data_IF_397113121012
#
_entry.id   IF_397113121012
#
_cell.length_a   1.000
_cell.length_b   1.000
_cell.length_c   1.000
_cell.angle_alpha   90.00
_cell.angle_beta   90.00
_cell.angle_gamma   90.00
#
_symmetry.space_group_name_H-M   'P 1'
#
loop_
_entity.id
_entity.type
_entity.pdbx_description
1 polymer ?
#
# COMPACT_ATOMS: atom_id res chain seq x y z
N UNK A 1 3.29 30.53 62.90
CA UNK A 1 2.82 30.72 61.76
C UNK A 1 3.78 31.56 60.60
N UNK A 2 3.92 30.97 59.85
CA UNK A 2 5.02 31.74 58.76
C UNK A 2 5.09 31.28 57.70
N UNK A 3 4.84 31.56 56.37
CA UNK A 3 4.62 31.33 55.23
C UNK A 3 6.03 31.39 54.15
N UNK A 4 6.56 30.05 53.64
CA UNK A 4 6.96 30.51 52.39
C UNK A 4 7.33 28.93 51.56
N UNK A 5 6.39 28.66 50.59
CA UNK A 5 6.42 27.48 50.05
C UNK A 5 6.94 28.16 48.53
N UNK A 6 8.47 27.36 48.18
CA UNK A 6 9.41 28.11 47.63
C UNK A 6 8.85 26.03 46.74
N UNK A 7 8.01 26.05 45.40
CA UNK A 7 8.29 26.37 44.44
C UNK A 7 9.95 25.86 44.13
N UNK A 8 9.77 24.76 42.96
CA UNK A 8 10.69 23.72 42.15
C UNK A 8 10.13 23.23 41.23
N UNK A 9 9.92 23.87 39.87
CA UNK A 9 9.10 23.27 38.88
C UNK A 9 10.12 22.68 38.53
N UNK A 10 9.94 21.70 36.80
CA UNK A 10 10.49 21.28 36.11
C UNK A 10 11.07 20.00 36.09
N UNK A 11 11.08 19.04 35.60
CA UNK A 11 10.91 19.12 34.07
C UNK A 11 10.39 17.24 34.00
N UNK A 12 9.22 17.27 33.41
CA UNK A 12 8.84 15.87 32.89
C UNK A 12 8.90 15.83 31.36
N UNK A 13 9.92 15.21 30.72
CA UNK A 13 10.47 15.10 29.85
C UNK A 13 10.12 13.70 28.83
N UNK A 14 8.29 14.42 28.16
CA UNK A 14 8.09 13.19 27.25
C UNK A 14 8.76 13.47 26.49
N UNK A 15 9.48 12.60 25.44
CA UNK A 15 10.10 11.88 24.60
C UNK A 15 8.42 11.35 23.75
N UNK A 16 8.19 12.16 23.28
CA UNK A 16 7.55 12.11 22.14
C UNK A 16 8.20 11.11 21.01
N UNK A 17 8.65 10.17 20.64
CA UNK A 17 8.85 9.24 19.68
C UNK A 17 7.27 9.60 18.21
N UNK A 18 8.03 10.69 17.42
CA UNK A 18 7.01 11.01 16.43
C UNK A 18 7.78 9.57 15.11
N UNK A 19 7.01 8.20 15.58
CA UNK A 19 7.21 7.51 14.77
C UNK A 19 6.15 8.03 13.35
N UNK A 20 6.89 8.72 12.15
CA UNK A 20 6.14 8.66 11.08
C UNK A 20 5.79 6.81 10.62
N UNK A 21 4.27 6.82 11.77
CA UNK A 21 3.80 5.33 10.77
C UNK A 21 3.13 5.53 9.24
N UNK A 22 4.65 5.67 8.04
CA UNK A 22 3.60 5.49 7.24
C UNK A 22 2.82 4.24 6.60
N UNK A 23 1.46 4.58 7.05
CA UNK A 23 0.55 3.83 6.43
C UNK A 23 -0.01 3.62 4.94
N UNK A 24 0.33 2.89 4.84
CA UNK A 24 -0.45 2.36 2.83
C UNK A 24 -1.20 2.05 3.53
N UNK A 25 -2.00 2.96 2.81
CA UNK A 25 -3.69 3.32 2.81
C UNK A 25 -4.27 2.47 1.05
N UNK A 26 -4.95 1.27 1.39
CA UNK A 26 -5.22 0.67 -0.01
C UNK A 26 -6.80 1.58 0.21
N UNK A 27 -7.10 2.62 -0.87
CA UNK A 27 -8.28 3.37 -1.34
C UNK A 27 -9.09 2.08 -2.18
N UNK A 28 -10.19 1.88 -1.44
CA UNK A 28 -11.41 0.99 -1.93
C UNK A 28 -12.36 2.02 -3.28
N UNK A 29 -11.34 2.38 -3.93
CA UNK A 29 -12.35 3.10 -5.19
C UNK A 29 -12.58 1.78 -6.43
N UNK A 30 -13.88 1.97 -6.35
CA UNK A 30 -14.24 0.75 -7.43
C UNK A 30 -14.20 1.15 -9.21
N UNK A 31 -13.33 -0.34 -9.20
CA UNK A 31 -12.99 0.54 -11.05
C UNK A 31 -13.48 -0.92 -11.34
N UNK A 32 -14.16 -0.25 -12.81
CA UNK A 32 -14.65 -1.36 -13.81
C UNK A 32 -13.00 -1.78 -14.76
N UNK A 33 -13.30 -3.21 -14.67
CA UNK A 33 -12.75 -3.91 -15.28
C UNK A 33 -12.56 -3.87 -16.83
N UNK A 34 -11.66 -2.88 -16.96
CA UNK A 34 -11.78 -2.83 -18.71
C UNK A 34 -10.92 -3.55 -19.57
N UNK A 35 -9.77 -4.45 -18.96
CA UNK A 35 -8.46 -5.11 -19.82
C UNK A 35 -8.69 -6.48 -19.13
N UNK A 36 -8.71 -6.69 -17.81
CA UNK A 36 -8.65 -7.96 -17.39
C UNK A 36 -6.94 -8.15 -17.11
N UNK A 37 -6.12 -6.62 -16.33
CA UNK A 37 -5.50 -5.91 -16.10
C UNK A 37 -5.19 -5.81 -14.58
N UNK A 38 -4.76 -5.89 -13.99
CA UNK A 38 -4.24 -5.31 -11.96
C UNK A 38 -3.40 -4.15 -12.49
N UNK A 39 -4.02 -3.25 -11.71
CA UNK A 39 -3.12 -1.77 -11.97
C UNK A 39 -2.73 -1.27 -10.64
N UNK A 40 -1.83 -0.70 -10.26
CA UNK A 40 -1.95 -0.25 -9.04
C UNK A 40 -0.83 1.24 -9.96
N UNK A 41 -1.33 2.45 -8.48
CA UNK A 41 -0.59 3.52 -8.21
C UNK A 41 0.17 3.34 -7.27
N UNK A 42 1.37 4.49 -6.98
CA UNK A 42 2.25 4.64 -5.98
C UNK A 42 2.13 5.66 -5.70
N UNK A 43 1.64 6.39 -4.68
CA UNK A 43 1.79 7.69 -4.62
C UNK A 43 2.01 8.61 -2.59
N UNK A 44 3.25 9.45 -2.62
CA UNK A 44 3.56 9.84 -1.36
C UNK A 44 3.94 10.61 -1.51
N UNK A 45 4.41 11.48 -0.22
CA UNK A 45 5.21 12.80 -0.01
C UNK A 45 6.32 13.03 -0.72
N UNK A 46 7.25 11.42 -0.52
CA UNK A 46 8.32 11.57 -1.31
C UNK A 46 8.09 11.19 -3.07
N UNK A 47 6.75 11.34 -3.54
CA UNK A 47 6.76 10.46 -4.99
C UNK A 47 6.35 11.90 -5.05
N UNK A 48 7.07 12.49 -6.53
CA UNK A 48 6.95 13.76 -7.18
C UNK A 48 5.57 13.71 -7.99
N UNK A 49 5.36 12.55 -8.66
CA UNK A 49 4.20 12.22 -9.40
C UNK A 49 4.25 10.80 -9.81
N UNK A 50 3.06 10.77 -9.54
CA UNK A 50 2.26 8.99 -9.20
C UNK A 50 2.40 8.65 -10.49
N UNK A 51 3.14 7.00 -9.82
CA UNK A 51 3.83 6.00 -10.31
C UNK A 51 2.65 4.89 -10.98
N UNK A 52 2.60 5.01 -12.41
CA UNK A 52 1.05 3.86 -12.37
C UNK A 52 2.03 2.48 -12.99
N UNK A 53 1.59 1.50 -12.66
CA UNK A 53 2.34 0.19 -12.70
C UNK A 53 0.95 -1.24 -13.27
N UNK A 54 1.50 -2.20 -13.37
CA UNK A 54 0.61 -2.91 -13.72
C UNK A 54 0.94 -4.69 -13.24
N UNK A 55 0.62 -5.31 -13.09
CA UNK A 55 1.18 -6.90 -12.93
C UNK A 55 1.04 -7.56 -14.53
N UNK A 56 1.97 -8.03 -15.06
CA UNK A 56 2.41 -8.57 -16.22
C UNK A 56 1.05 -10.32 -16.37
N UNK A 57 1.58 -11.11 -15.03
CA UNK A 57 1.05 -12.48 -14.95
C UNK A 57 -0.22 -12.40 -13.30
N UNK A 58 -1.07 -12.79 -14.37
CA UNK A 58 -2.48 -12.83 -13.13
C UNK A 58 -2.99 -13.92 -13.75
N UNK A 59 -3.33 -15.02 -12.60
CA UNK A 59 -4.05 -16.03 -12.86
C UNK A 59 -5.87 -15.80 -12.03
N UNK A 60 -6.39 -16.29 -12.96
CA UNK A 60 -8.00 -16.02 -11.65
C UNK A 60 -8.92 -17.08 -12.39
N UNK A 61 -9.87 -17.54 -11.65
CA UNK A 61 -11.02 -18.09 -11.96
C UNK A 61 -12.41 -17.64 -11.12
N UNK A 62 -12.96 -16.88 -12.03
CA UNK A 62 -14.10 -16.22 -12.08
C UNK A 62 -15.34 -17.07 -12.35
N UNK A 63 -16.37 -17.35 -11.44
CA UNK A 63 -17.89 -17.89 -11.89
C UNK A 63 -18.81 -16.74 -11.97
N UNK A 64 -19.11 -16.96 -12.90
CA UNK A 64 -20.96 -16.13 -12.72
C UNK A 64 -21.85 -16.96 -12.69
N UNK A 65 -23.34 -16.77 -11.49
CA UNK A 65 -24.51 -16.89 -11.81
C UNK A 65 -25.15 -16.40 -12.85
N UNK A 66 -25.43 -17.68 -13.71
CA UNK A 66 -26.36 -17.34 -15.01
C UNK A 66 -28.00 -16.72 -14.73
N UNK A 67 -28.24 -17.17 -13.53
CA UNK A 67 -29.53 -16.25 -12.66
C UNK A 67 -29.35 -15.63 -12.11
N UNK A 68 -28.04 -14.61 -11.89
CA UNK A 68 -27.70 -13.59 -11.15
C UNK A 68 -26.69 -12.61 -12.05
N UNK A 69 -26.70 -11.79 -12.91
CA UNK A 69 -25.43 -11.70 -14.42
C UNK A 69 -25.21 -10.37 -13.06
N UNK A 70 -25.16 -9.84 -12.39
CA UNK A 70 -24.70 -8.62 -11.53
C UNK A 70 -23.30 -9.38 -10.89
N UNK A 71 -23.40 -10.77 -10.00
CA UNK A 71 -21.98 -10.85 -9.28
C UNK A 71 -21.62 -11.83 -10.02
N UNK A 72 -20.19 -11.41 -9.77
CA UNK A 72 -19.05 -11.92 -10.32
C UNK A 72 -17.92 -12.72 -9.27
N UNK A 73 -17.81 -13.71 -8.80
CA UNK A 73 -17.34 -14.33 -7.66
C UNK A 73 -16.31 -14.97 -7.80
N UNK A 74 -14.59 -15.31 -7.55
CA UNK A 74 -13.38 -15.81 -8.06
C UNK A 74 -12.51 -15.74 -6.85
N UNK A 75 -11.38 -15.84 -7.22
CA UNK A 75 -9.92 -16.28 -6.82
C UNK A 75 -9.44 -15.23 -8.05
N UNK A 76 -8.31 -14.55 -7.45
CA UNK A 76 -7.58 -13.96 -8.31
C UNK A 76 -5.86 -13.91 -7.63
N UNK A 77 -4.78 -14.81 -8.43
CA UNK A 77 -3.17 -14.67 -7.84
C UNK A 77 -2.84 -14.11 -8.59
N UNK A 78 -2.23 -13.10 -7.71
CA UNK A 78 -1.32 -12.09 -9.09
C UNK A 78 0.13 -12.04 -8.42
N UNK A 79 0.91 -12.36 -9.15
CA UNK A 79 2.68 -12.56 -9.48
C UNK A 79 3.39 -11.60 -9.06
N UNK A 80 3.72 -11.17 -8.22
CA UNK A 80 4.29 -9.96 -7.54
C UNK A 80 5.86 -9.45 -8.35
N UNK A 81 6.63 -11.16 -8.59
CA UNK A 81 7.51 -10.60 -9.85
C UNK A 81 7.19 -10.38 -11.06
N UNK A 82 5.94 -10.09 -11.45
CA UNK A 82 5.30 -9.15 -12.67
C UNK A 82 5.21 -8.25 -12.85
N UNK A 83 5.65 -7.44 -11.76
CA UNK A 83 5.70 -6.15 -11.60
C UNK A 83 6.19 -4.95 -12.74
N UNK A 84 5.22 -4.14 -13.87
CA UNK A 84 5.91 -3.40 -14.46
C UNK A 84 4.99 -2.20 -14.67
N UNK A 85 6.31 -0.96 -14.47
CA UNK A 85 5.52 0.14 -14.62
C UNK A 85 6.57 0.56 -16.34
N UNK A 86 6.47 1.41 -17.12
CA UNK A 86 6.79 2.56 -17.66
C UNK A 86 8.34 2.76 -17.86
N UNK A 87 8.60 2.89 -16.15
CA UNK A 87 9.82 3.08 -15.57
C UNK A 87 10.85 2.14 -15.10
N UNK A 88 11.94 1.64 -15.69
CA UNK A 88 12.93 0.78 -15.50
C UNK A 88 13.61 0.73 -13.76
N UNK A 89 13.67 2.15 -13.67
CA UNK A 89 13.99 2.06 -12.25
C UNK A 89 13.25 2.07 -10.87
N UNK A 90 11.62 2.27 -11.41
CA UNK A 90 10.40 2.11 -10.33
C UNK A 90 10.47 0.50 -10.73
N UNK A 91 10.51 -0.18 -11.59
CA UNK A 91 10.56 -2.06 -11.49
C UNK A 91 11.30 -2.35 -10.62
N UNK A 92 12.89 -2.06 -11.05
CA UNK A 92 13.85 -2.54 -10.18
C UNK A 92 13.46 -2.71 -9.01
N UNK A 93 13.14 -1.05 -7.84
CA UNK A 93 13.03 -0.56 -6.83
C UNK A 93 11.89 -1.53 -6.47
N UNK A 94 10.61 -2.02 -6.80
CA UNK A 94 9.67 -2.58 -6.71
C UNK A 94 9.93 -4.39 -6.24
N UNK A 95 10.55 -4.17 -7.33
CA UNK A 95 11.42 -5.88 -7.43
C UNK A 95 12.37 -5.93 -6.06
N UNK A 96 12.96 -5.08 -5.30
CA UNK A 96 13.57 -5.32 -4.28
C UNK A 96 12.72 -4.36 -3.19
N UNK A 97 12.12 -4.00 -2.79
CA UNK A 97 11.21 -3.70 -2.09
C UNK A 97 10.60 -4.51 -0.74
N UNK A 98 11.10 -4.58 0.31
CA UNK A 98 10.92 -5.02 1.56
C UNK A 98 9.77 -5.43 1.97
N UNK A 99 9.28 -4.49 1.58
CA UNK A 99 7.34 -5.04 1.69
C UNK A 99 6.78 -5.53 1.14
N UNK A 100 7.26 -6.23 0.12
CA UNK A 100 6.66 -7.10 -1.23
C UNK A 100 6.95 -8.62 -0.74
N UNK A 101 7.97 -8.88 0.23
CA UNK A 101 8.90 -9.97 0.25
C UNK A 101 8.89 -10.95 -0.77
N UNK A 102 8.92 -10.36 -2.37
CA UNK A 102 9.13 -10.94 -3.36
C UNK A 102 9.48 -12.42 -3.30
N UNK A 103 10.83 -12.47 -2.55
CA UNK A 103 11.60 -13.81 -2.75
C UNK A 103 11.25 -14.71 -2.23
N UNK A 104 10.52 -14.33 -0.87
CA UNK A 104 9.56 -15.19 0.17
C UNK A 104 8.14 -15.54 -0.15
N UNK A 105 7.04 -14.60 -1.24
CA UNK A 105 5.99 -14.31 -1.54
C UNK A 105 6.07 -13.85 -2.62
N UNK A 106 6.32 -15.01 -3.51
CA UNK A 106 6.56 -14.60 -5.65
C UNK A 106 4.90 -14.12 -5.86
#
# INVERSE_FOLDING_TARGET
MNRRRNQWVLVLSVVSALAYFSSADASVVSHTLEEGKVHFVCEGPEVTVPAWGQFGTVEGALSIDPSDLRTVSGNIDVFMVSIRTNDSAWDTMFRRAGFLEIDDLP
#
